data_IF_540270612881
#
_entry.id   IF_540270612881
#
_cell.length_a   1.000
_cell.length_b   1.000
_cell.length_c   1.000
_cell.angle_alpha   90.00
_cell.angle_beta   90.00
_cell.angle_gamma   90.00
#
_symmetry.space_group_name_H-M   'P 1'
#
loop_
_entity.id
_entity.type
_entity.pdbx_description
1 polymer ?
#
# COMPACT_ATOMS: atom_id res chain seq x y z
N UNK A 1 -8.01 37.31 -6.36
CA UNK A 1 -8.44 36.79 -7.08
C UNK A 1 -7.78 35.81 -7.25
N UNK A 2 -7.81 34.44 -6.62
CA UNK A 2 -7.01 33.28 -6.75
C UNK A 2 -6.53 32.97 -8.17
N UNK A 3 -5.56 33.33 -8.72
CA UNK A 3 -4.77 32.56 -9.67
C UNK A 3 -4.95 30.80 -9.53
N UNK A 4 -5.67 30.23 -9.53
CA UNK A 4 -5.75 29.02 -9.63
C UNK A 4 -5.65 28.53 -11.45
N UNK A 5 -4.13 28.39 -11.23
CA UNK A 5 -3.90 27.90 -12.49
C UNK A 5 -3.57 26.36 -12.18
N UNK A 6 -4.68 25.51 -12.73
CA UNK A 6 -4.51 24.71 -12.37
C UNK A 6 -3.10 23.81 -13.01
N UNK A 7 -2.07 23.42 -11.80
CA UNK A 7 -0.68 22.49 -12.28
C UNK A 7 -0.60 21.40 -12.86
N UNK A 8 -0.65 21.08 -13.84
CA UNK A 8 -0.58 19.69 -14.31
C UNK A 8 0.44 18.88 -13.35
N UNK A 9 -0.11 17.47 -12.84
CA UNK A 9 0.79 16.53 -12.58
C UNK A 9 2.21 16.66 -12.62
N UNK A 10 2.58 16.65 -14.25
CA UNK A 10 3.73 16.36 -14.49
C UNK A 10 4.45 17.73 -13.71
N UNK A 11 3.89 19.16 -13.88
CA UNK A 11 4.83 19.99 -12.95
C UNK A 11 4.66 20.31 -11.60
N UNK A 12 4.05 19.43 -10.81
CA UNK A 12 4.64 19.56 -9.82
C UNK A 12 5.80 19.03 -9.13
N UNK A 13 6.35 19.37 -7.62
CA UNK A 13 7.42 18.45 -7.65
C UNK A 13 6.42 17.26 -6.66
N UNK A 14 7.50 16.42 -6.31
CA UNK A 14 7.12 14.95 -5.57
C UNK A 14 6.11 15.45 -4.30
N UNK A 15 6.51 16.02 -3.84
CA UNK A 15 6.28 16.49 -2.00
C UNK A 15 4.84 17.36 -2.93
N UNK A 16 4.36 18.09 -3.88
CA UNK A 16 3.19 18.26 -3.91
C UNK A 16 1.66 17.35 -4.85
N UNK A 17 2.89 16.26 -5.38
CA UNK A 17 1.96 15.33 -6.08
C UNK A 17 1.61 14.25 -5.09
N UNK A 18 2.35 14.00 -3.93
CA UNK A 18 2.26 13.03 -2.74
C UNK A 18 0.98 13.92 -2.01
N UNK A 19 1.34 15.09 -1.53
CA UNK A 19 -0.03 15.61 -0.82
C UNK A 19 -1.23 16.02 -1.70
N UNK A 20 -1.27 16.04 -3.17
CA UNK A 20 -2.42 15.85 -3.55
C UNK A 20 -3.09 14.67 -3.61
N UNK A 21 -2.21 13.51 -3.70
CA UNK A 21 -2.53 11.86 -3.70
C UNK A 21 -3.21 11.45 -2.43
N UNK A 22 -2.32 12.11 -1.29
CA UNK A 22 -2.51 11.50 -0.18
C UNK A 22 -3.86 11.33 0.13
N UNK A 23 -5.17 12.14 -0.30
CA UNK A 23 -6.41 11.92 0.20
C UNK A 23 -7.25 10.50 -0.73
N UNK A 24 -6.58 10.51 -2.01
CA UNK A 24 -7.47 9.70 -2.22
C UNK A 24 -6.64 8.43 -2.18
N UNK A 25 -4.89 7.91 -1.96
CA UNK A 25 -4.71 6.53 -1.13
C UNK A 25 -5.07 6.60 0.00
N UNK A 26 -5.50 7.17 0.96
CA UNK A 26 -6.11 6.85 2.05
C UNK A 26 -7.87 6.36 1.72
N UNK A 27 -8.74 6.92 1.15
CA UNK A 27 -9.93 6.52 0.31
C UNK A 27 -9.53 5.17 0.21
N UNK A 28 -8.89 4.97 -0.95
CA UNK A 28 -8.31 3.80 -1.65
C UNK A 28 -7.84 2.44 -0.32
N UNK A 29 -6.95 3.02 0.45
CA UNK A 29 -7.24 2.05 1.71
C UNK A 29 -8.17 1.64 2.42
N UNK A 30 -9.07 2.83 2.70
CA UNK A 30 -10.33 2.54 3.67
C UNK A 30 -11.19 1.50 2.96
N UNK A 31 -11.39 1.77 1.81
CA UNK A 31 -12.22 1.09 1.00
C UNK A 31 -11.67 -0.73 0.99
N UNK A 32 -9.85 -0.95 0.58
CA UNK A 32 -9.85 -2.09 0.71
C UNK A 32 -9.81 -2.37 2.29
N UNK A 33 -9.74 -2.25 3.39
CA UNK A 33 -10.34 -2.51 4.62
C UNK A 33 -11.46 -2.77 4.67
N UNK A 34 -12.41 -2.27 4.14
CA UNK A 34 -13.85 -2.54 4.37
C UNK A 34 -13.94 -3.71 3.30
N UNK A 35 -13.62 -3.81 2.47
CA UNK A 35 -13.59 -5.46 1.58
C UNK A 35 -13.05 -6.27 2.09
N UNK A 36 -12.26 -6.02 3.32
CA UNK A 36 -11.63 -7.27 3.93
C UNK A 36 -9.55 -7.47 2.94
N UNK A 37 -9.91 -6.53 2.13
CA UNK A 37 -8.53 -6.21 1.70
C UNK A 37 -7.25 -5.97 2.36
N UNK A 38 -6.44 -6.60 2.73
CA UNK A 38 -5.43 -6.81 3.43
C UNK A 38 -4.54 -5.68 3.30
N UNK A 39 -3.81 -5.50 4.35
CA UNK A 39 -2.35 -4.82 4.88
C UNK A 39 -1.33 -5.46 4.89
N UNK A 40 -0.60 -5.11 3.74
CA UNK A 40 0.75 -5.80 3.74
C UNK A 40 2.10 -5.31 4.58
N UNK A 41 2.57 -5.67 5.72
CA UNK A 41 3.62 -4.97 6.60
C UNK A 41 4.84 -5.48 6.55
N UNK A 42 6.15 -5.03 7.07
CA UNK A 42 7.14 -5.86 7.30
C UNK A 42 7.34 -6.31 8.73
N UNK A 43 7.61 -7.39 8.68
CA UNK A 43 7.31 -8.43 10.24
C UNK A 43 8.65 -8.74 10.74
N UNK A 44 9.18 -7.77 11.97
CA UNK A 44 10.98 -8.37 12.43
C UNK A 44 11.40 -9.59 12.45
N UNK A 45 10.69 -10.37 12.62
CA UNK A 45 10.93 -12.07 12.50
C UNK A 45 11.47 -12.48 11.20
N UNK A 46 10.89 -11.53 10.09
CA UNK A 46 11.38 -11.85 8.79
C UNK A 46 12.53 -11.47 8.21
N UNK A 47 13.71 -11.43 8.20
CA UNK A 47 14.88 -10.63 7.46
C UNK A 47 14.75 -10.39 6.45
N UNK A 48 14.34 -11.44 5.40
CA UNK A 48 14.46 -11.12 4.15
C UNK A 48 13.36 -10.23 3.86
N UNK A 49 14.01 -9.24 2.63
CA UNK A 49 13.48 -8.11 2.18
C UNK A 49 12.05 -8.54 1.16
N UNK A 50 11.67 -9.40 0.97
CA UNK A 50 11.02 -9.82 -0.07
C UNK A 50 9.96 -10.09 0.75
N UNK A 51 9.74 -10.72 1.97
CA UNK A 51 8.72 -11.40 2.80
C UNK A 51 7.90 -10.09 4.31
N UNK A 52 6.24 -10.38 3.92
CA UNK A 52 5.61 -9.73 4.33
C UNK A 52 4.47 -10.28 5.38
N UNK A 53 3.69 -9.67 5.58
CA UNK A 53 2.69 -10.44 6.36
C UNK A 53 1.22 -9.46 5.91
N UNK A 54 0.94 -10.46 5.86
CA UNK A 54 -0.85 -9.98 5.14
C UNK A 54 -1.85 -9.97 6.19
N UNK A 55 -2.45 -9.08 6.65
CA UNK A 55 -3.33 -9.04 7.62
C UNK A 55 -4.38 -8.82 7.31
N UNK A 56 -5.28 -9.67 7.20
CA UNK A 56 -7.07 -9.98 7.42
C UNK A 56 -8.09 -10.01 8.68
N UNK A 57 -9.04 -9.74 8.71
CA UNK A 57 -9.29 -9.76 10.15
C UNK A 57 -9.97 -10.82 10.80
N UNK A 58 -9.55 -12.33 10.03
CA UNK A 58 -9.77 -13.37 10.67
C UNK A 58 -8.44 -14.30 10.55
N UNK A 59 -7.19 -14.01 10.03
CA UNK A 59 -6.56 -14.38 10.30
C UNK A 59 -4.98 -13.61 9.70
N UNK A 60 -3.88 -14.21 9.37
CA UNK A 60 -2.49 -13.62 9.55
C UNK A 60 -1.97 -14.37 8.06
N UNK A 61 -1.28 -14.14 7.02
CA UNK A 61 -0.19 -14.28 6.31
C UNK A 61 0.98 -14.17 5.94
N UNK A 62 1.62 -15.11 5.97
CA UNK A 62 3.31 -14.67 5.66
C UNK A 62 3.34 -14.91 4.32
N UNK A 63 3.79 -13.87 3.43
CA UNK A 63 3.87 -13.64 2.29
C UNK A 63 4.65 -13.25 1.52
N UNK A 64 5.91 -13.74 0.48
CA UNK A 64 6.89 -13.41 -0.36
C UNK A 64 5.68 -12.57 -1.56
N UNK A 65 6.67 -11.28 -1.43
CA UNK A 65 6.00 -10.57 -2.48
C UNK A 65 7.19 -10.36 -3.83
N UNK A 66 7.41 -10.15 -5.04
CA UNK A 66 8.13 -10.34 -5.96
C UNK A 66 8.19 -8.66 -6.19
N UNK A 67 9.45 -7.90 -5.92
CA UNK A 67 8.58 -6.28 -5.97
C UNK A 67 8.86 -5.82 -7.47
N UNK A 68 9.19 -6.55 -8.64
CA UNK A 68 9.63 -6.42 -10.12
C UNK A 68 7.83 -6.36 -10.82
N UNK A 69 7.45 -7.86 -10.52
CA UNK A 69 6.32 -8.34 -11.11
C UNK A 69 5.06 -8.04 -9.94
N UNK A 70 5.17 -7.32 -8.81
CA UNK A 70 4.14 -7.29 -7.70
C UNK A 70 3.78 -8.73 -7.75
N UNK A 71 4.01 -10.00 -8.33
CA UNK A 71 3.42 -11.44 -7.94
C UNK A 71 3.94 -11.55 -6.46
N UNK A 72 2.84 -12.44 -6.13
CA UNK A 72 2.91 -12.78 -4.44
C UNK A 72 2.52 -14.40 -4.27
N UNK A 73 3.19 -15.05 -3.52
CA UNK A 73 3.35 -16.26 -3.25
C UNK A 73 2.72 -16.32 -1.32
N UNK A 74 1.69 -17.63 -0.82
CA UNK A 74 1.77 -17.53 0.67
C UNK A 74 2.85 -18.82 0.64
N UNK A 75 3.20 -18.47 2.06
CA UNK A 75 4.68 -19.76 2.28
C UNK A 75 3.56 -19.74 3.66
N UNK A 76 3.10 -19.15 4.49
CA UNK A 76 1.93 -19.77 5.48
C UNK A 76 1.04 -18.87 5.70
N UNK A 77 0.00 -19.67 6.52
CA UNK A 77 -1.26 -19.07 7.43
C UNK A 77 -1.22 -19.54 8.34
N UNK A 78 -1.13 -18.50 9.67
CA UNK A 78 -1.33 -17.87 11.08
C UNK A 78 -3.06 -17.51 11.44
N UNK A 79 -3.59 -18.95 11.97
CA UNK A 79 -4.57 -18.65 12.72
C UNK A 79 -4.48 -17.48 13.77
#
# INVERSE_FOLDING_TARGET
MAHNTFKPIFERTLSEQSELLAPQMTKVQLENLREGLYNSYRDAHYKAGNIFIRQYQSHREVVKIDAATGHTEIIKTIR
#
